data_IF_938522406238
#
_entry.id   IF_938522406238
#
_cell.length_a   1.000
_cell.length_b   1.000
_cell.length_c   1.000
_cell.angle_alpha   90.00
_cell.angle_beta   90.00
_cell.angle_gamma   90.00
#
_symmetry.space_group_name_H-M   'P 1'
#
loop_
_entity.id
_entity.type
_entity.pdbx_description
1 polymer ?
#
# COMPACT_ATOMS: atom_id res chain seq x y z
N UNK A 1 -4.42 -25.69 33.38
CA UNK A 1 -4.53 -27.07 33.45
C UNK A 1 -5.37 -27.51 32.27
N UNK A 2 -7.12 -27.46 33.03
CA UNK A 2 -8.48 -28.12 32.88
C UNK A 2 -7.84 -27.20 30.73
N UNK A 3 -8.43 -26.14 31.51
CA UNK A 3 -8.48 -24.75 30.28
C UNK A 3 -7.59 -25.16 29.11
N UNK A 4 -6.22 -25.04 29.49
CA UNK A 4 -5.10 -25.28 28.51
C UNK A 4 -5.11 -26.28 27.71
N UNK A 5 -5.78 -28.04 28.60
CA UNK A 5 -5.58 -29.00 27.72
C UNK A 5 -7.09 -28.70 26.88
N UNK A 6 -8.16 -27.81 26.70
CA UNK A 6 -9.17 -27.94 26.38
C UNK A 6 -9.16 -27.06 25.14
N UNK A 7 -8.22 -26.06 25.13
CA UNK A 7 -7.31 -24.87 24.34
C UNK A 7 -6.66 -25.89 23.55
N UNK A 8 -5.85 -26.91 23.84
CA UNK A 8 -5.22 -27.49 22.80
C UNK A 8 -5.80 -28.78 22.11
N UNK A 9 -7.20 -29.45 22.85
CA UNK A 9 -7.79 -29.92 21.70
C UNK A 9 -8.76 -29.54 20.44
N UNK A 10 -8.76 -27.98 20.78
CA UNK A 10 -9.78 -27.29 20.23
C UNK A 10 -8.32 -26.78 18.93
N UNK A 11 -7.13 -26.55 18.94
CA UNK A 11 -6.31 -25.92 17.88
C UNK A 11 -5.65 -27.52 17.24
N UNK A 12 -5.67 -28.61 17.85
CA UNK A 12 -5.52 -29.95 17.05
C UNK A 12 -6.22 -30.54 16.34
N UNK A 13 -7.63 -29.43 16.23
CA UNK A 13 -8.84 -29.64 15.04
C UNK A 13 -8.29 -29.23 13.44
N UNK A 14 -7.21 -27.79 14.09
CA UNK A 14 -7.01 -26.95 12.88
C UNK A 14 -5.88 -27.46 12.61
N UNK A 15 -4.77 -27.47 13.18
CA UNK A 15 -3.04 -28.40 13.15
C UNK A 15 -2.43 -29.51 13.76
N UNK A 16 -3.43 -30.70 13.26
CA UNK A 16 -3.08 -31.89 13.47
C UNK A 16 -1.96 -32.53 13.60
N UNK A 17 -0.45 -32.10 13.12
CA UNK A 17 0.41 -32.26 13.09
C UNK A 17 1.70 -31.21 13.96
N UNK A 18 3.03 -31.79 14.14
CA UNK A 18 3.64 -30.90 15.02
C UNK A 18 4.37 -29.97 13.92
N UNK A 19 4.14 -30.66 12.81
CA UNK A 19 4.84 -29.34 11.36
C UNK A 19 3.65 -28.37 11.46
N UNK A 20 2.42 -28.87 10.95
CA UNK A 20 1.59 -27.74 10.78
C UNK A 20 1.33 -26.70 11.84
N UNK A 21 1.18 -26.94 13.04
CA UNK A 21 1.45 -26.00 14.41
C UNK A 21 2.81 -25.30 14.25
N UNK A 22 3.83 -26.10 14.23
CA UNK A 22 5.16 -25.32 14.02
C UNK A 22 4.68 -24.33 12.52
N UNK A 23 4.69 -24.30 11.66
CA UNK A 23 4.87 -23.69 10.87
C UNK A 23 3.82 -22.40 10.59
N UNK A 24 2.74 -22.30 11.60
CA UNK A 24 1.77 -21.58 11.81
C UNK A 24 2.25 -21.00 13.00
N UNK A 25 2.98 -21.10 13.49
CA UNK A 25 3.73 -20.67 14.58
C UNK A 25 4.90 -19.53 13.79
N UNK A 26 5.86 -20.04 13.01
CA UNK A 26 6.43 -19.60 12.55
C UNK A 26 5.88 -18.25 11.71
N UNK A 27 4.88 -18.50 11.03
CA UNK A 27 3.68 -17.53 10.28
C UNK A 27 3.45 -16.41 10.93
N UNK A 28 2.98 -16.76 12.58
CA UNK A 28 2.08 -15.68 13.25
C UNK A 28 3.23 -14.50 13.73
N UNK A 29 4.55 -15.60 14.05
CA UNK A 29 5.98 -14.85 14.48
C UNK A 29 6.20 -13.89 13.39
N UNK A 30 6.34 -14.16 12.32
CA UNK A 30 6.99 -13.50 10.99
C UNK A 30 5.26 -11.83 11.00
N UNK A 31 4.56 -12.39 10.99
CA UNK A 31 3.63 -11.37 11.15
C UNK A 31 3.48 -10.06 11.84
N UNK A 32 3.79 -10.75 12.96
CA UNK A 32 4.54 -10.11 15.00
C UNK A 32 5.69 -9.31 14.69
N UNK A 33 6.45 -9.72 13.54
CA UNK A 33 7.72 -9.07 13.38
C UNK A 33 7.72 -8.00 12.11
N UNK A 34 6.89 -7.73 11.70
CA UNK A 34 6.19 -6.67 10.86
C UNK A 34 5.88 -5.19 11.57
N UNK A 35 6.28 -4.11 11.09
CA UNK A 35 5.90 -3.00 11.55
C UNK A 35 4.66 -2.52 11.86
N UNK A 36 4.74 -2.19 12.95
CA UNK A 36 3.22 -1.94 13.50
C UNK A 36 2.07 -0.89 12.50
N UNK A 37 0.99 -0.93 11.90
CA UNK A 37 0.20 -0.41 11.34
C UNK A 37 0.26 0.93 12.48
N UNK A 38 -0.36 2.24 11.71
CA UNK A 38 -0.59 4.07 11.64
C UNK A 38 -1.99 3.11 12.37
N UNK A 39 -2.08 3.75 13.41
CA UNK A 39 -3.23 4.30 14.39
C UNK A 39 -3.51 5.42 14.56
N UNK A 40 -4.43 5.94 14.56
CA UNK A 40 -4.83 7.35 14.83
C UNK A 40 -5.93 7.57 16.50
N UNK A 41 -5.60 8.21 17.08
CA UNK A 41 -6.08 8.42 17.98
C UNK A 41 -7.01 9.95 18.06
N UNK A 42 -8.39 10.12 18.76
CA UNK A 42 -9.03 11.71 17.77
C UNK A 42 -9.71 11.69 19.42
N UNK A 43 -9.80 12.89 19.45
CA UNK A 43 -10.49 13.69 20.77
C UNK A 43 -11.90 13.90 20.43
N UNK A 44 -11.41 15.40 19.23
CA UNK A 44 -12.49 16.29 19.15
C UNK A 44 -12.62 16.17 17.69
N UNK A 45 -14.02 15.91 17.00
CA UNK A 45 -14.40 15.55 15.78
C UNK A 45 -15.94 16.49 15.22
N UNK A 46 -16.34 17.13 16.21
CA UNK A 46 -17.28 17.77 15.51
C UNK A 46 -16.97 18.78 15.37
N UNK A 47 -17.48 19.48 13.82
CA UNK A 47 -17.02 20.60 13.12
C UNK A 47 -15.98 20.51 12.14
N UNK A 48 -15.51 19.29 12.43
CA UNK A 48 -13.89 19.32 11.73
C UNK A 48 -13.90 18.18 10.55
N UNK A 49 -15.28 18.27 10.20
CA UNK A 49 -14.79 16.62 9.06
C UNK A 49 -13.96 17.33 8.13
N UNK A 50 -13.60 18.36 7.21
CA UNK A 50 -12.59 18.34 6.31
C UNK A 50 -11.22 17.69 6.82
N UNK A 51 -10.38 18.60 7.62
CA UNK A 51 -9.42 18.43 8.76
C UNK A 51 -9.30 16.94 8.89
N UNK A 52 -10.34 15.93 9.32
CA UNK A 52 -10.83 14.64 9.65
C UNK A 52 -10.27 13.95 7.80
N UNK A 53 -10.83 14.48 7.45
CA UNK A 53 -11.17 13.74 5.97
C UNK A 53 -9.75 13.84 5.07
N UNK A 54 -9.03 15.19 5.23
CA UNK A 54 -7.61 15.48 4.97
C UNK A 54 -6.58 14.29 5.64
N UNK A 55 -6.34 14.13 6.52
CA UNK A 55 -5.93 13.59 7.71
C UNK A 55 -5.67 12.12 6.92
N UNK A 56 -7.08 11.56 7.07
CA UNK A 56 -6.96 10.62 6.11
C UNK A 56 -6.40 10.04 5.09
N UNK A 57 -6.99 10.87 4.11
CA UNK A 57 -6.37 11.25 2.82
C UNK A 57 -4.74 10.99 2.68
N UNK A 58 -4.77 12.07 3.67
CA UNK A 58 -2.90 12.24 3.50
C UNK A 58 -2.10 11.37 4.38
N UNK A 59 -3.01 10.29 4.89
CA UNK A 59 -2.47 9.38 5.95
C UNK A 59 -1.46 10.15 6.91
N UNK A 60 -1.77 11.22 7.47
CA UNK A 60 -1.01 12.01 8.50
C UNK A 60 0.15 12.90 7.75
N UNK A 61 -0.05 13.00 6.23
CA UNK A 61 1.20 13.30 6.19
C UNK A 61 2.04 12.25 5.50
N UNK A 62 1.90 10.99 6.35
CA UNK A 62 3.06 10.07 5.19
C UNK A 62 3.04 10.40 4.04
N UNK A 63 1.94 10.29 3.13
CA UNK A 63 1.98 10.48 1.53
C UNK A 63 3.29 11.03 1.18
N UNK A 64 3.29 12.78 1.84
CA UNK A 64 3.97 13.90 1.35
C UNK A 64 5.05 13.44 1.77
N UNK A 65 5.34 12.79 2.77
CA UNK A 65 6.65 12.41 3.17
C UNK A 65 7.37 11.43 2.33
N UNK A 66 6.52 10.53 1.89
CA UNK A 66 7.23 9.30 1.01
C UNK A 66 7.35 9.96 -0.66
N UNK A 67 6.59 11.23 -0.77
CA UNK A 67 6.81 11.39 -2.24
C UNK A 67 8.03 12.49 -2.28
N UNK A 68 8.39 12.97 -1.42
CA UNK A 68 9.59 13.95 -0.94
C UNK A 68 10.95 12.77 -0.78
N UNK A 69 10.59 11.93 -0.14
CA UNK A 69 11.59 10.74 0.12
C UNK A 69 11.94 10.41 -1.54
N UNK A 70 10.80 10.00 -2.45
CA UNK A 70 11.37 9.30 -4.05
C UNK A 70 11.85 10.69 -4.67
N UNK A 71 11.42 11.51 -4.44
CA UNK A 71 10.90 12.09 -5.85
C UNK A 71 11.88 13.68 -5.67
N UNK A 72 12.30 14.00 -4.44
CA UNK A 72 12.91 15.31 -4.10
C UNK A 72 13.86 15.44 -4.90
N UNK A 73 14.77 14.66 -5.67
CA UNK A 73 15.83 15.17 -6.98
C UNK A 73 15.09 15.55 -8.62
N UNK A 74 13.95 14.97 -8.48
CA UNK A 74 13.25 14.58 -9.78
C UNK A 74 12.19 15.31 -9.98
N UNK A 75 11.43 15.59 -9.05
CA UNK A 75 10.23 16.70 -8.95
C UNK A 75 10.53 18.03 -8.22
N UNK A 76 10.10 19.45 -9.00
CA UNK A 76 9.95 20.53 -7.82
C UNK A 76 8.93 20.46 -7.29
N UNK A 77 8.93 21.26 -5.95
CA UNK A 77 8.03 21.37 -4.40
C UNK A 77 6.05 21.48 -5.48
N UNK A 78 6.03 22.01 -6.04
CA UNK A 78 4.87 21.91 -7.18
C UNK A 78 4.25 21.00 -7.61
N UNK A 79 5.25 20.25 -8.75
CA UNK A 79 4.94 18.54 -8.86
C UNK A 79 4.74 17.92 -7.65
N UNK A 80 5.64 17.74 -6.73
CA UNK A 80 5.34 16.62 -5.50
C UNK A 80 4.04 17.20 -5.19
N UNK A 81 3.48 18.45 -4.80
CA UNK A 81 2.14 18.91 -3.93
C UNK A 81 1.04 18.53 -5.21
N UNK A 82 1.43 18.52 -6.85
CA UNK A 82 0.52 18.14 -7.74
C UNK A 82 0.17 16.41 -7.49
N UNK A 83 1.09 15.92 -7.14
CA UNK A 83 1.23 14.68 -7.02
C UNK A 83 0.23 14.04 -5.71
N UNK A 84 0.73 14.90 -4.74
CA UNK A 84 0.07 14.50 -3.19
C UNK A 84 -1.51 15.12 -3.56
N UNK A 85 -1.88 16.26 -4.26
CA UNK A 85 -3.62 16.26 -3.83
C UNK A 85 -3.62 15.32 -4.87
N UNK A 86 -3.27 15.14 -6.47
CA UNK A 86 -4.02 13.68 -7.11
C UNK A 86 -4.17 12.35 -6.19
N UNK A 87 -3.24 11.91 -5.25
CA UNK A 87 -3.60 11.14 -4.13
C UNK A 87 -4.56 11.15 -3.66
N UNK A 88 -4.87 12.91 -2.84
CA UNK A 88 -6.00 13.01 -1.71
C UNK A 88 -6.97 12.98 -2.23
N UNK A 89 -7.18 13.87 -3.53
CA UNK A 89 -8.47 14.47 -4.10
C UNK A 89 -8.55 14.32 -5.76
N UNK A 90 -8.74 12.48 -5.55
CA UNK A 90 -8.58 12.25 -7.04
C UNK A 90 -10.09 12.62 -8.07
N UNK A 91 -10.74 12.39 -7.73
CA UNK A 91 -12.15 12.86 -8.11
C UNK A 91 -12.23 14.61 -8.87
N UNK A 92 -11.58 15.07 -7.89
CA UNK A 92 -11.40 16.97 -7.61
C UNK A 92 -10.52 16.88 -8.70
N UNK A 93 -9.48 16.29 -8.29
CA UNK A 93 -8.19 16.76 -9.55
C UNK A 93 -8.63 16.78 -10.81
N UNK A 94 -9.74 15.16 -11.36
CA UNK A 94 -10.00 15.16 -12.87
C UNK A 94 -11.29 16.07 -12.98
N UNK A 95 -12.61 16.52 -12.08
CA UNK A 95 -12.79 17.56 -12.53
C UNK A 95 -12.64 19.01 -12.40
N UNK A 96 -11.61 19.38 -12.39
CA UNK A 96 -11.34 20.41 -12.32
C UNK A 96 -10.84 20.92 -13.73
N UNK A 97 -11.38 22.08 -14.58
CA UNK A 97 -11.22 22.27 -15.97
C UNK A 97 -9.94 22.98 -16.30
N UNK A 98 -9.28 23.27 -15.03
CA UNK A 98 -7.67 24.30 -14.96
C UNK A 98 -6.86 23.22 -15.15
N UNK A 99 -7.07 22.09 -14.59
CA UNK A 99 -5.76 21.00 -14.96
C UNK A 99 -6.08 20.75 -16.40
N UNK A 100 -5.39 21.32 -17.27
CA UNK A 100 -5.56 21.20 -18.71
C UNK A 100 -4.20 19.93 -19.15
N UNK A 101 -3.63 19.71 -18.70
CA UNK A 101 -2.70 18.32 -18.47
C UNK A 101 -3.27 17.10 -18.43
N UNK A 102 -4.37 16.43 -18.04
CA UNK A 102 -4.92 15.72 -17.43
C UNK A 102 -5.19 14.60 -19.26
N UNK A 103 -5.42 15.42 -20.03
CA UNK A 103 -5.16 15.32 -21.47
C UNK A 103 -4.40 14.60 -21.93
N UNK A 104 -2.80 14.65 -21.60
CA UNK A 104 -1.93 14.85 -21.98
C UNK A 104 -1.57 13.32 -21.36
N UNK A 105 -1.25 12.41 -22.97
CA UNK A 105 -0.76 11.05 -22.76
C UNK A 105 0.19 11.01 -22.19
N UNK A 106 1.42 11.91 -22.48
CA UNK A 106 2.51 11.77 -21.58
C UNK A 106 2.55 11.95 -20.72
N UNK A 107 1.95 12.94 -19.66
CA UNK A 107 1.38 13.52 -18.62
C UNK A 107 1.04 12.24 -17.66
N UNK A 108 0.09 11.61 -18.04
CA UNK A 108 -0.53 10.47 -17.68
C UNK A 108 0.19 9.40 -17.71
N UNK A 109 0.85 9.11 -18.42
CA UNK A 109 2.12 7.81 -18.83
C UNK A 109 3.33 8.31 -17.49
N UNK A 110 3.60 9.18 -17.18
CA UNK A 110 4.46 9.78 -16.34
C UNK A 110 3.94 9.51 -14.78
N UNK A 111 2.62 10.14 -14.60
CA UNK A 111 1.78 10.03 -13.68
C UNK A 111 1.98 8.33 -13.03
N UNK A 112 1.40 7.92 -14.06
CA UNK A 112 1.00 6.47 -13.91
C UNK A 112 2.18 5.36 -13.21
N UNK A 113 3.72 5.90 -13.97
CA UNK A 113 5.18 5.44 -13.19
C UNK A 113 5.68 5.75 -11.98
N UNK A 114 4.61 7.15 -11.65
CA UNK A 114 5.58 7.49 -10.20
C UNK A 114 4.23 7.87 -9.41
N UNK A 115 3.15 6.69 -9.60
CA UNK A 115 1.94 6.43 -8.73
C UNK A 115 2.59 4.50 -8.27
N UNK A 116 2.79 4.05 -9.24
CA UNK A 116 3.43 2.89 -9.09
C UNK A 116 4.76 2.60 -8.65
N UNK A 117 5.61 3.56 -8.64
CA UNK A 117 6.78 4.16 -7.71
C UNK A 117 7.02 3.82 -5.80
N UNK A 118 5.53 5.03 -5.75
CA UNK A 118 5.44 5.25 -4.33
C UNK A 118 4.65 4.26 -3.95
N UNK A 119 3.78 3.17 -4.20
CA UNK A 119 3.18 1.89 -4.65
C UNK A 119 3.98 0.69 -3.73
N UNK A 120 5.10 0.94 -4.65
CA UNK A 120 6.32 -0.24 -4.10
C UNK A 120 6.93 0.44 -3.17
N UNK A 121 7.06 1.43 -2.89
CA UNK A 121 8.16 2.19 -1.98
C UNK A 121 6.87 1.71 -0.61
N UNK A 122 5.86 2.14 -0.49
CA UNK A 122 5.11 1.99 0.44
C UNK A 122 4.67 0.16 0.94
N UNK A 123 4.27 -0.50 -0.16
CA UNK A 123 4.02 -1.92 -0.42
C UNK A 123 5.32 -2.64 0.12
N UNK A 124 6.81 -2.13 0.39
CA UNK A 124 7.54 -2.96 0.81
C UNK A 124 7.67 -3.68 2.13
N UNK A 125 6.59 -2.55 3.08
CA UNK A 125 6.58 -2.90 4.70
C UNK A 125 5.51 -3.94 4.57
N UNK A 126 5.06 -4.62 3.63
CA UNK A 126 4.05 -5.33 4.07
C UNK A 126 4.68 -7.04 2.94
N UNK A 127 3.78 -7.92 3.43
CA UNK A 127 3.80 -8.99 2.69
C UNK A 127 2.86 -8.95 1.48
N UNK A 128 3.87 -9.66 0.56
CA UNK A 128 2.74 -9.59 -0.77
C UNK A 128 1.24 -9.94 -0.65
N UNK A 129 1.06 -10.71 0.04
CA UNK A 129 -0.42 -11.32 0.32
C UNK A 129 -1.26 -10.32 1.00
N UNK A 130 -0.47 -10.08 1.57
CA UNK A 130 -1.78 -8.39 2.58
C UNK A 130 -1.27 -7.41 1.21
N UNK A 131 -0.46 -7.43 0.57
CA UNK A 131 -0.77 -5.78 -0.58
C UNK A 131 -2.09 -6.39 -1.80
N UNK A 132 -2.51 -7.81 -2.54
CA UNK A 132 -3.08 -8.53 -2.97
C UNK A 132 -4.21 -8.15 -2.50
N UNK A 133 -4.23 -8.74 -1.15
CA UNK A 133 -5.84 -8.47 -0.32
C UNK A 133 -6.48 -6.86 -0.19
N UNK A 134 -5.42 -6.42 -0.51
CA UNK A 134 -6.18 -4.60 -0.83
C UNK A 134 -6.17 -3.67 -2.12
N UNK A 135 -5.69 -4.74 -2.98
CA UNK A 135 -6.32 -4.01 -4.27
C UNK A 135 -7.59 -4.16 -4.83
N UNK A 136 -8.05 -3.17 -5.47
CA UNK A 136 -9.67 -3.20 -6.23
C UNK A 136 -9.55 -4.38 -7.17
N UNK A 137 -10.71 -5.42 -6.83
CA UNK A 137 -10.74 -6.64 -7.65
C UNK A 137 -10.59 -6.32 -9.31
N UNK A 138 -11.52 -5.51 -9.47
CA UNK A 138 -10.84 -4.95 -11.27
C UNK A 138 -10.22 -4.85 -11.92
N UNK A 139 -9.12 -4.37 -10.75
CA UNK A 139 -7.26 -3.57 -11.47
C UNK A 139 -6.66 -4.74 -10.65
N UNK A 140 -6.88 -5.48 -10.10
CA UNK A 140 -6.07 -6.49 -8.73
C UNK A 140 -4.82 -6.62 -9.83
N UNK A 141 -5.17 -7.17 -11.25
CA UNK A 141 -4.57 -8.06 -12.00
C UNK A 141 -3.31 -7.41 -12.68
N UNK A 142 -3.67 -6.28 -13.14
CA UNK A 142 -3.24 -5.05 -13.82
C UNK A 142 -2.48 -4.06 -12.61
N UNK A 143 -2.64 -4.17 -11.94
CA UNK A 143 -2.16 -3.41 -10.60
C UNK A 143 -0.81 -4.15 -10.27
N UNK A 144 -0.90 -5.40 -9.71
CA UNK A 144 -0.47 -6.50 -9.20
C UNK A 144 1.19 -6.67 -10.61
N UNK A 145 0.88 -6.84 -12.15
CA UNK A 145 1.90 -6.76 -12.60
C UNK A 145 2.95 -5.53 -12.60
N UNK A 146 2.13 -4.69 -12.35
CA UNK A 146 2.88 -2.89 -12.99
C UNK A 146 3.78 -2.94 -11.59
N UNK A 147 3.81 -3.51 -9.97
CA UNK A 147 3.92 -3.41 -8.86
C UNK A 147 4.87 -5.14 -8.89
N UNK A 148 5.55 -5.69 -9.69
CA UNK A 148 5.95 -6.86 -9.69
C UNK A 148 6.64 -7.41 -11.12
N UNK A 149 6.85 -5.81 -11.80
CA UNK A 149 7.45 -5.90 -13.35
C UNK A 149 8.69 -6.56 -13.28
N UNK A 150 9.34 -7.51 -13.38
CA UNK A 150 10.60 -8.02 -13.35
C UNK A 150 11.38 -8.08 -14.47
N UNK A 151 11.27 -6.60 -15.03
CA UNK A 151 12.45 -6.48 -16.01
C UNK A 151 13.66 -7.07 -16.04
N UNK A 152 14.07 -7.24 -14.45
CA UNK A 152 15.65 -7.77 -14.44
C UNK A 152 15.93 -9.69 -14.35
N UNK A 153 14.92 -10.30 -14.38
CA UNK A 153 14.94 -11.63 -14.36
C UNK A 153 14.48 -12.57 -15.76
N UNK A 154 13.78 -11.92 -16.00
CA UNK A 154 12.75 -12.85 -17.66
C UNK A 154 13.74 -12.60 -18.54
N UNK A 155 14.91 -11.65 -19.00
CA UNK A 155 16.07 -11.81 -20.08
C UNK A 155 16.86 -12.68 -19.52
N UNK A 156 17.17 -13.61 -18.70
CA UNK A 156 17.90 -14.39 -18.58
C UNK A 156 17.46 -15.53 -18.79
N UNK A 157 15.46 -16.18 -18.74
CA UNK A 157 15.63 -17.57 -19.31
C UNK A 157 15.06 -17.25 -20.89
N UNK A 158 15.21 -16.63 -21.64
CA UNK A 158 15.17 -16.39 -23.44
C UNK A 158 16.21 -16.64 -23.39
N UNK A 159 17.56 -16.69 -23.08
CA UNK A 159 18.61 -17.07 -23.79
C UNK A 159 19.72 -18.39 -23.80
N UNK A 160 18.85 -19.38 -23.63
CA UNK A 160 18.63 -20.69 -23.99
C UNK A 160 17.89 -21.41 -24.85
#
# INVERSE_FOLDING_TARGET
MKRDLDYLRLLAKSFPTANQAAAEIINLKAICALPKGTEYFFSDLHGESEAFIFLMRSASGVIRSKIEEIFSHFLSEDEQLRLANLIYYPRETFLDKENTFLEDKEWQKITIHRLVALCLKIASKYTRSKVRKKLPKDFAYAIDELLHDEEEDTKLYHRE
#
